data_IF_319226218788
#
_entry.id   IF_319226218788
#
_cell.length_a   1.000
_cell.length_b   1.000
_cell.length_c   1.000
_cell.angle_alpha   90.00
_cell.angle_beta   90.00
_cell.angle_gamma   90.00
#
_symmetry.space_group_name_H-M   'P 1'
#
loop_
_entity.id
_entity.type
_entity.pdbx_description
1 polymer ?
#
# COMPACT_ATOMS: atom_id res chain seq x y z
N UNK A 1 -4.55 -13.42 -11.33
CA UNK A 1 -5.09 -13.19 -13.22
C UNK A 1 -3.81 -12.19 -13.38
N UNK A 2 -3.68 -11.75 -14.44
CA UNK A 2 -2.75 -10.77 -15.00
C UNK A 2 -3.53 -9.75 -14.35
N UNK A 3 -4.70 -9.11 -14.67
CA UNK A 3 -5.33 -8.20 -14.46
C UNK A 3 -6.51 -8.32 -13.48
N UNK A 4 -6.98 -7.59 -12.62
CA UNK A 4 -7.64 -7.30 -11.64
C UNK A 4 -8.40 -6.09 -11.87
N UNK A 5 -9.90 -6.75 -12.13
CA UNK A 5 -10.72 -5.62 -11.70
C UNK A 5 -11.46 -4.87 -10.70
N UNK A 6 -11.66 -3.89 -10.62
CA UNK A 6 -12.24 -3.01 -9.60
C UNK A 6 -13.38 -2.57 -9.38
N UNK A 7 -14.43 -2.89 -8.92
CA UNK A 7 -15.58 -2.00 -9.18
C UNK A 7 -16.30 -2.06 -7.58
N UNK A 8 -16.91 -0.61 -7.01
CA UNK A 8 -17.93 -0.15 -6.19
C UNK A 8 -18.61 -1.83 -5.63
N UNK A 9 -18.30 -2.73 -5.24
CA UNK A 9 -19.74 -3.69 -5.36
C UNK A 9 -19.77 -4.77 -4.04
N UNK A 10 -18.08 -4.85 -3.57
CA UNK A 10 -18.68 -5.03 -1.97
C UNK A 10 -18.20 -6.49 -1.85
N UNK A 11 -17.94 -7.01 -3.29
CA UNK A 11 -17.32 -8.65 -3.74
C UNK A 11 -16.01 -9.27 -3.09
N UNK A 12 -14.97 -8.29 -2.50
CA UNK A 12 -14.01 -8.58 -1.80
C UNK A 12 -13.91 -7.87 -0.49
N UNK A 13 -13.20 -8.60 0.28
CA UNK A 13 -13.13 -7.66 1.75
C UNK A 13 -11.40 -7.02 1.71
N UNK A 14 -11.53 -5.92 0.65
CA UNK A 14 -10.95 -4.93 0.19
C UNK A 14 -10.97 -3.26 0.36
N UNK A 15 -10.65 -2.63 0.69
CA UNK A 15 -11.00 -1.34 0.81
C UNK A 15 -11.19 -0.20 -1.17
N UNK A 16 -10.13 -1.55 -1.65
CA UNK A 16 -10.49 -0.72 -3.22
C UNK A 16 -11.77 -1.17 -4.03
N UNK A 17 -13.03 -1.94 -2.93
CA UNK A 17 -14.20 -2.74 -3.75
C UNK A 17 -15.25 -1.83 -2.97
N UNK A 18 -15.01 -0.47 -2.09
CA UNK A 18 -15.57 -0.22 -1.42
C UNK A 18 -15.90 1.48 -1.86
N UNK A 19 -16.60 1.98 -1.70
CA UNK A 19 -16.98 3.56 -2.12
C UNK A 19 -16.30 4.26 -1.35
N UNK A 20 -15.42 3.90 -0.34
CA UNK A 20 -14.55 4.80 0.69
C UNK A 20 -13.98 5.44 0.23
N UNK A 21 -13.10 6.40 0.66
CA UNK A 21 -11.82 7.29 0.61
C UNK A 21 -10.48 6.32 1.09
N UNK A 22 -9.61 5.92 0.36
CA UNK A 22 -8.73 5.58 0.07
C UNK A 22 -7.11 6.28 0.28
N UNK A 23 -6.52 6.58 1.68
CA UNK A 23 -5.68 7.37 1.79
C UNK A 23 -4.57 7.08 0.63
N UNK A 24 -3.23 7.38 0.96
CA UNK A 24 -1.91 7.67 0.25
C UNK A 24 -1.62 6.20 0.81
N UNK A 25 -0.99 4.97 -0.13
CA UNK A 25 -0.41 4.13 0.26
C UNK A 25 0.05 3.23 -1.18
N UNK A 26 0.97 2.40 -0.73
CA UNK A 26 1.79 1.31 -2.06
C UNK A 26 1.06 0.26 -2.17
N UNK A 27 0.86 -0.80 -3.21
CA UNK A 27 0.22 -1.74 -3.11
C UNK A 27 0.50 -3.07 -2.71
N UNK A 28 0.56 -4.04 -2.14
CA UNK A 28 0.98 -5.46 -1.94
C UNK A 28 2.08 -5.44 -0.96
N UNK A 29 1.93 -4.61 0.19
CA UNK A 29 3.23 -4.86 1.37
C UNK A 29 2.38 -5.47 1.69
N UNK A 30 2.06 -6.46 1.90
CA UNK A 30 2.15 -8.09 2.43
C UNK A 30 2.76 -9.15 1.46
N UNK A 31 3.33 -8.69 0.21
CA UNK A 31 4.32 -9.40 -0.40
C UNK A 31 5.94 -9.04 -0.35
N UNK A 32 6.25 -10.45 -0.09
CA UNK A 32 8.34 -10.07 0.27
C UNK A 32 8.80 -9.02 -1.15
N UNK A 33 8.21 -8.81 -2.29
CA UNK A 33 8.48 -8.29 -3.19
C UNK A 33 7.05 -7.47 -3.67
N UNK A 34 6.79 -6.54 -3.65
CA UNK A 34 5.63 -5.74 -3.76
C UNK A 34 5.49 -6.02 -5.33
N UNK A 35 4.70 -4.80 -5.79
CA UNK A 35 4.81 -4.60 -7.45
C UNK A 35 5.02 -3.56 -7.31
N UNK A 36 6.71 -3.53 -8.55
CA UNK A 36 7.03 -2.06 -9.02
C UNK A 36 6.54 -0.78 -9.76
N UNK A 37 5.67 -1.54 -10.48
CA UNK A 37 4.73 -0.48 -11.51
C UNK A 37 2.87 -1.09 -11.22
N UNK A 38 2.04 0.07 -11.13
CA UNK A 38 0.62 -0.27 -11.15
C UNK A 38 0.07 0.66 -12.23
N UNK A 39 -0.93 -0.39 -12.99
CA UNK A 39 -1.59 0.63 -14.14
C UNK A 39 -2.93 0.60 -13.80
N UNK A 40 -3.13 1.85 -13.70
CA UNK A 40 -5.02 1.52 -13.47
C UNK A 40 -5.72 2.44 -14.71
N UNK A 41 -7.18 1.56 -14.98
CA UNK A 41 -7.24 2.00 -16.51
C UNK A 41 -8.83 2.31 -16.13
N UNK A 42 -9.32 3.07 -16.00
CA UNK A 42 -10.89 3.80 -15.82
C UNK A 42 -11.59 2.66 -16.69
N UNK A 43 -12.50 1.84 -17.04
CA UNK A 43 -13.22 1.81 -17.86
C UNK A 43 -14.71 2.79 -18.49
N UNK A 44 -14.89 2.80 -16.36
CA UNK A 44 -16.40 3.35 -16.57
C UNK A 44 -16.14 3.73 -15.21
N UNK A 45 -17.12 5.47 -15.35
CA UNK A 45 -17.08 6.14 -13.92
C UNK A 45 -18.54 6.90 -14.57
N UNK A 46 -19.30 6.68 -13.07
CA UNK A 46 -20.29 7.33 -12.99
C UNK A 46 -20.83 8.01 -11.67
N UNK A 47 -21.07 8.93 -11.45
CA UNK A 47 -21.05 9.27 -9.90
C UNK A 47 -20.13 10.71 -10.22
N UNK A 48 -20.17 11.14 -8.32
CA UNK A 48 -18.61 12.39 -7.85
C UNK A 48 -17.88 12.09 -7.26
N UNK A 49 -17.05 12.30 -7.05
CA UNK A 49 -15.68 12.06 -5.81
C UNK A 49 -14.48 11.09 -6.93
N UNK A 50 -14.26 10.00 -6.03
CA UNK A 50 -13.04 9.37 -6.86
C UNK A 50 -11.85 9.50 -7.62
N UNK A 51 -11.46 11.06 -7.40
CA UNK A 51 -10.55 11.87 -7.70
C UNK A 51 -8.81 10.42 -7.21
N UNK A 52 -8.32 10.89 -8.24
CA UNK A 52 -6.82 10.40 -7.83
C UNK A 52 -6.07 11.07 -7.36
N UNK A 53 -5.53 10.49 -6.27
CA UNK A 53 -4.09 11.27 -5.52
C UNK A 53 -3.02 10.37 -5.84
N UNK A 54 -2.13 11.03 -6.14
CA UNK A 54 -1.00 10.86 -6.17
C UNK A 54 0.19 11.60 -5.41
N UNK A 55 1.60 10.85 -4.56
CA UNK A 55 2.29 12.22 -4.18
C UNK A 55 3.98 11.15 -4.39
N UNK A 56 4.75 12.23 -4.42
CA UNK A 56 6.20 11.46 -4.45
C UNK A 56 7.10 11.41 -3.35
N UNK A 57 6.69 9.96 -3.08
CA UNK A 57 7.08 9.74 -1.65
C UNK A 57 8.65 9.58 -1.15
N UNK A 58 9.39 9.63 -2.73
CA UNK A 58 11.21 9.97 -2.30
C UNK A 58 11.34 11.43 -1.80
N UNK A 59 10.76 12.56 -2.64
CA UNK A 59 10.92 13.71 -1.94
C UNK A 59 10.25 13.63 -0.41
N UNK A 60 9.14 13.21 -0.19
CA UNK A 60 8.57 13.71 0.89
C UNK A 60 9.36 12.67 1.95
N UNK A 61 10.14 11.58 2.07
CA UNK A 61 10.92 10.45 2.57
C UNK A 61 12.35 11.75 2.86
N UNK A 62 12.68 12.82 1.89
CA UNK A 62 13.57 13.26 1.79
C UNK A 62 13.16 14.81 3.05
N UNK A 63 12.50 15.29 2.43
CA UNK A 63 12.17 16.29 3.70
C UNK A 63 11.81 15.85 5.20
N UNK A 64 11.33 14.42 4.98
CA UNK A 64 11.09 14.24 6.59
C UNK A 64 12.65 13.82 7.04
N UNK A 65 13.50 13.28 6.31
CA UNK A 65 14.45 12.70 7.15
C UNK A 65 15.37 14.47 7.38
N UNK A 66 14.84 15.68 7.04
CA UNK A 66 15.26 16.66 7.43
C UNK A 66 14.88 17.86 8.62
N UNK A 67 13.46 17.52 8.20
CA UNK A 67 12.68 18.45 9.25
C UNK A 67 11.80 17.30 10.58
N UNK A 68 11.88 15.78 10.15
CA UNK A 68 11.51 15.07 11.32
C UNK A 68 12.50 13.88 11.11
N UNK A 69 13.57 13.50 11.71
CA UNK A 69 14.58 12.77 11.71
C UNK A 69 14.29 11.30 12.81
N UNK A 70 13.82 12.21 13.35
CA UNK A 70 13.13 10.69 14.77
C UNK A 70 12.30 9.92 13.84
N UNK A 71 11.02 10.56 13.18
CA UNK A 71 10.23 9.83 12.84
C UNK A 71 11.06 9.28 11.79
N UNK A 72 11.65 9.51 10.70
CA UNK A 72 12.52 9.26 9.56
C UNK A 72 13.09 7.30 10.04
N UNK A 73 13.64 7.92 11.04
CA UNK A 73 14.82 6.79 11.67
C UNK A 73 13.37 5.46 12.03
N UNK A 74 12.17 5.73 13.12
CA UNK A 74 11.52 4.81 13.44
C UNK A 74 11.03 4.55 12.10
N UNK A 75 10.62 5.02 11.11
CA UNK A 75 10.25 4.63 9.73
C UNK A 75 11.12 3.74 8.77
N UNK A 76 12.58 3.46 9.20
CA UNK A 76 13.53 3.38 8.24
C UNK A 76 14.02 1.87 9.62
N UNK A 77 13.73 2.00 10.84
CA UNK A 77 14.49 0.83 11.82
C UNK A 77 13.06 -0.23 12.31
N UNK A 78 12.27 0.72 12.61
CA UNK A 78 11.20 -0.13 13.19
C UNK A 78 10.45 -1.09 11.95
N UNK A 79 10.43 -2.38 12.57
CA UNK A 79 9.66 -3.11 11.42
C UNK A 79 8.20 -3.63 11.53
N UNK A 80 7.35 -3.06 10.03
CA UNK A 80 5.64 -3.22 10.54
C UNK A 80 5.21 -4.53 9.98
N UNK A 81 3.96 -5.05 10.38
CA UNK A 81 3.87 -6.67 9.56
C UNK A 81 2.98 -5.53 8.83
N UNK A 82 2.72 -6.49 7.83
CA UNK A 82 1.90 -6.12 6.86
C UNK A 82 1.04 -7.60 6.45
N UNK A 83 -0.72 -7.64 6.71
CA UNK A 83 -1.19 -8.99 6.11
C UNK A 83 -2.23 -9.02 5.06
N UNK A 84 -2.31 -9.58 4.06
CA UNK A 84 -3.94 -9.95 3.45
C UNK A 84 -4.39 -11.49 3.81
N UNK A 85 -6.05 -11.35 3.76
CA UNK A 85 -6.44 -12.98 4.22
C UNK A 85 -7.61 -12.61 4.05
N UNK A 86 -7.80 -13.55 2.91
CA UNK A 86 -9.37 -13.95 2.25
C UNK A 86 -9.40 -14.90 2.34
N UNK A 87 -11.28 -14.96 3.17
CA UNK A 87 -11.66 -15.97 3.52
C UNK A 87 -12.86 -16.12 2.50
N UNK A 88 -13.41 -17.25 1.64
CA UNK A 88 -14.42 -17.45 1.46
C UNK A 88 -15.18 -18.33 1.44
N UNK A 89 -16.60 -18.25 1.91
CA UNK A 89 -17.42 -18.97 2.25
C UNK A 89 -17.07 -20.42 3.43
N UNK A 90 -16.26 -19.50 4.41
CA UNK A 90 -15.48 -19.98 5.88
C UNK A 90 -14.63 -20.90 5.75
N UNK A 91 -14.13 -21.02 4.50
CA UNK A 91 -12.75 -21.18 3.74
C UNK A 91 -11.56 -20.19 4.10
N UNK A 92 -10.49 -20.55 4.52
CA UNK A 92 -9.43 -19.50 4.64
C UNK A 92 -8.57 -19.89 2.72
N UNK A 93 -8.85 -18.87 1.93
CA UNK A 93 -8.08 -18.88 0.09
C UNK A 93 -6.79 -18.83 -0.08
N UNK A 94 -6.30 -17.70 0.58
CA UNK A 94 -5.48 -16.77 0.67
C UNK A 94 -4.73 -15.97 1.59
N UNK A 95 -3.40 -16.07 2.24
CA UNK A 95 -3.13 -15.78 3.48
C UNK A 95 -1.74 -15.47 3.12
N UNK A 96 -1.26 -14.24 2.79
CA UNK A 96 -0.24 -13.09 2.73
C UNK A 96 0.49 -12.18 4.07
N UNK A 97 1.30 -12.59 4.49
CA UNK A 97 2.32 -12.13 5.72
C UNK A 97 3.64 -11.31 5.39
N UNK A 98 3.91 -10.53 5.77
CA UNK A 98 5.53 -9.66 5.49
C UNK A 98 5.82 -9.04 6.37
N UNK A 99 7.04 -8.94 6.76
CA UNK A 99 7.30 -8.22 8.19
C UNK A 99 8.66 -7.09 7.20
N UNK A 100 8.45 -5.83 7.40
CA UNK A 100 9.71 -5.07 6.62
C UNK A 100 9.37 -3.73 7.41
N UNK A 101 10.15 -2.96 6.89
CA UNK A 101 10.59 -1.56 7.16
C UNK A 101 9.31 -0.53 5.76
N UNK A 102 8.89 0.95 6.91
CA UNK A 102 8.36 1.28 5.97
C UNK A 102 9.29 1.78 4.61
N UNK A 103 10.25 2.61 5.11
CA UNK A 103 11.91 3.63 4.29
C UNK A 103 12.67 2.43 4.01
N UNK A 104 12.14 1.26 3.56
CA UNK A 104 13.27 0.70 3.26
C UNK A 104 14.75 0.92 2.21
N UNK A 105 15.75 0.95 2.78
CA UNK A 105 17.12 1.33 2.65
C UNK A 105 17.98 0.36 2.13
N UNK A 106 18.80 0.10 1.04
CA UNK A 106 19.80 -0.51 0.33
C UNK A 106 21.11 -1.20 1.28
N UNK A 107 21.03 -2.15 2.09
CA UNK A 107 21.75 -2.35 3.05
C UNK A 107 23.31 -2.67 2.68
N UNK A 108 23.82 -1.94 0.98
CA UNK A 108 24.76 -1.76 0.87
C UNK A 108 25.42 0.10 0.82
N UNK A 109 24.48 0.83 -0.14
CA UNK A 109 24.31 2.19 -0.14
C UNK A 109 23.82 2.98 0.77
N UNK A 110 23.12 2.45 1.38
CA UNK A 110 21.77 3.63 2.88
C UNK A 110 20.65 4.14 1.76
N UNK A 111 21.31 4.08 0.61
CA UNK A 111 19.87 4.71 -0.45
C UNK A 111 18.96 4.33 0.03
N UNK A 112 17.22 5.36 0.14
CA UNK A 112 15.71 4.70 0.02
C UNK A 112 15.38 4.26 -1.34
N UNK A 113 15.16 2.55 -1.21
CA UNK A 113 15.38 2.01 -2.24
C UNK A 113 13.52 1.57 -2.34
N UNK A 114 13.04 1.91 -1.36
CA UNK A 114 11.53 1.21 -1.28
C UNK A 114 10.82 2.26 -0.60
N UNK A 115 9.33 2.62 -0.56
CA UNK A 115 8.63 2.38 0.78
C UNK A 115 7.25 2.07 0.64
N UNK A 116 6.97 1.90 1.63
CA UNK A 116 5.76 0.57 2.17
C UNK A 116 4.91 0.45 3.14
N UNK A 117 4.12 1.04 2.84
CA UNK A 117 2.97 2.38 3.53
C UNK A 117 1.38 1.51 3.24
N UNK A 118 0.83 0.90 3.66
CA UNK A 118 -0.74 0.28 3.18
C UNK A 118 -1.33 0.86 4.89
N UNK A 119 -2.47 1.87 5.23
CA UNK A 119 -3.01 1.61 6.38
C UNK A 119 -4.41 1.57 5.85
N UNK A 120 -5.12 0.51 6.21
CA UNK A 120 -6.82 0.20 6.20
C UNK A 120 -7.11 1.48 6.92
N UNK A 121 -7.74 2.71 6.63
CA UNK A 121 -8.32 3.02 7.80
C UNK A 121 -9.71 2.94 8.10
N UNK A 122 -9.74 2.19 8.70
CA UNK A 122 -11.18 1.53 9.30
C UNK A 122 -10.84 0.33 9.99
N UNK A 123 -11.39 0.02 11.56
CA UNK A 123 -11.92 -0.57 12.09
C UNK A 123 -13.49 -0.87 11.65
#
# INVERSE_FOLDING_TARGET
GDIAAFEANLERADTAYTSEYIGLHTDNTYWTQPAGLQILHCQHRDGTGGENILVDGLALANDMSEEHPEAYHILSTVPLPAEYREDEGGRKKNHFANLDFTFKHDPVTGHLMQIRFNVRLGT
#
